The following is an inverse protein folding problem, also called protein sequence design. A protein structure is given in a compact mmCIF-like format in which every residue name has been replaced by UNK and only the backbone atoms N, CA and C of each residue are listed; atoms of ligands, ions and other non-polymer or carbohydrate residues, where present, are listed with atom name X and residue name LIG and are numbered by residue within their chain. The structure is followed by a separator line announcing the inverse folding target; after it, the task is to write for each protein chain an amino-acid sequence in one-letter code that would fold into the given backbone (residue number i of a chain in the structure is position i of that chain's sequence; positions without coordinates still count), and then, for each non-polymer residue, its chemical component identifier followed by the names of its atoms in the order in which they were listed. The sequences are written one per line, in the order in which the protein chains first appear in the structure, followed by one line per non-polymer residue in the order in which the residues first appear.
data_IF_256015257891
#
_entry.id   IF_256015257891
#
_cell.length_a   1.000
_cell.length_b   1.000
_cell.length_c   1.000
_cell.angle_alpha   90.00
_cell.angle_beta   90.00
_cell.angle_gamma   90.00
#
_symmetry.space_group_name_H-M   'P 1'
#
loop_
_entity.id
_entity.type
_entity.pdbx_description
1 polymer ?
#
# COMPACT_ATOMS: atom_id res chain seq x y z
N UNK A 1 -1.43 -1.88 6.44
CA UNK A 1 -2.93 -2.32 6.42
C UNK A 1 -2.83 -3.61 6.83
N UNK A 2 -4.50 -4.38 7.69
CA UNK A 2 -4.41 -5.15 7.68
C UNK A 2 -5.95 -6.11 7.36
N UNK A 3 -6.12 -7.40 7.41
CA UNK A 3 -7.98 -7.48 7.21
C UNK A 3 -7.92 -8.01 5.91
N UNK A 4 -9.16 -9.01 5.91
CA UNK A 4 -10.13 -9.46 4.90
C UNK A 4 -10.38 -9.08 3.58
N UNK A 5 -10.39 -8.79 2.08
CA UNK A 5 -11.38 -8.58 1.47
C UNK A 5 -11.72 -6.61 1.26
N UNK A 6 -12.19 -6.29 0.44
CA UNK A 6 -12.31 -4.79 0.22
C UNK A 6 -11.25 -4.45 -1.04
N UNK A 7 -10.95 -2.98 -1.73
CA UNK A 7 -10.72 -2.52 -2.30
C UNK A 7 -9.40 -0.78 -2.17
N UNK A 8 -8.61 -0.97 -2.31
CA UNK A 8 -7.69 0.43 -1.97
C UNK A 8 -7.29 1.15 -2.89
N UNK A 9 -7.45 2.33 -3.23
CA UNK A 9 -7.06 2.79 -4.06
C UNK A 9 -6.30 4.41 -4.21
N UNK A 10 -5.59 4.77 -5.25
CA UNK A 10 -5.23 6.27 -5.18
C UNK A 10 -4.31 6.98 -4.02
N UNK A 11 -3.62 6.09 -4.11
CA UNK A 11 -2.09 6.02 -3.02
C UNK A 11 -0.56 6.65 -3.25
N UNK A 12 -0.65 7.40 -2.40
CA UNK A 12 0.54 7.95 -3.17
C UNK A 12 1.87 8.14 -1.28
N UNK A 13 2.95 7.37 -2.24
CA UNK A 13 3.74 7.25 -1.03
C UNK A 13 5.05 7.76 -1.27
N UNK A 14 6.19 8.36 -0.84
CA UNK A 14 7.18 9.21 -1.27
C UNK A 14 8.38 9.12 0.03
N UNK A 15 9.44 9.06 -0.57
CA UNK A 15 10.27 9.57 0.29
C UNK A 15 10.19 8.80 2.07
N UNK A 16 10.32 7.74 2.20
CA UNK A 16 9.95 6.82 3.37
C UNK A 16 11.13 6.63 3.82
N UNK A 17 11.49 6.90 5.06
CA UNK A 17 12.46 6.45 5.50
C UNK A 17 12.86 4.44 5.26
N UNK A 18 11.34 4.03 5.86
CA UNK A 18 11.74 2.48 5.58
C UNK A 18 10.44 2.29 4.56
N UNK A 19 10.09 1.36 4.60
CA UNK A 19 9.09 0.70 3.63
C UNK A 19 7.36 1.42 3.72
N UNK A 20 7.50 2.24 2.44
CA UNK A 20 6.20 2.99 1.99
C UNK A 20 4.71 2.13 2.26
N UNK A 21 4.67 0.78 2.36
CA UNK A 21 3.71 0.34 3.67
C UNK A 21 3.86 -0.92 3.78
N UNK A 22 3.21 -1.52 4.95
CA UNK A 22 3.09 -2.68 4.94
C UNK A 22 1.64 -3.44 5.23
N UNK A 23 1.52 -4.12 3.91
CA UNK A 23 0.20 -4.63 3.98
C UNK A 23 0.23 -6.24 4.18
N UNK A 24 -0.63 -6.64 5.41
CA UNK A 24 -0.53 -8.08 5.62
C UNK A 24 -2.48 -8.22 5.72
N UNK A 25 -2.42 -8.54 4.30
CA UNK A 25 -3.77 -8.72 3.77
C UNK A 25 -4.48 -9.18 2.82
N UNK A 26 -5.52 -10.09 2.86
CA UNK A 26 -6.09 -10.92 1.93
C UNK A 26 -6.98 -10.51 1.51
N UNK A 27 -7.06 -11.36 -0.13
CA UNK A 27 -8.31 -11.03 -0.73
C UNK A 27 -8.66 -9.63 -1.03
N UNK A 28 -7.50 -8.70 -0.79
CA UNK A 28 -7.88 -7.18 -0.82
C UNK A 28 -7.50 -7.10 -2.19
N UNK A 29 -7.35 -5.88 -3.29
CA UNK A 29 -7.40 -5.11 -4.32
C UNK A 29 -6.90 -4.17 -4.64
N UNK A 30 -5.92 -3.77 -5.14
CA UNK A 30 -4.65 -2.38 -5.20
C UNK A 30 -4.65 -2.06 -6.60
N UNK A 31 -5.43 -0.43 -6.96
CA UNK A 31 -5.16 -0.25 -7.85
C UNK A 31 -4.84 1.50 -7.88
N UNK A 32 -4.30 1.77 -8.61
CA UNK A 32 -3.69 3.36 -8.84
C UNK A 32 -2.71 3.62 -7.41
N UNK A 33 -1.65 2.73 -7.36
CA UNK A 33 -0.65 2.74 -6.21
C UNK A 33 0.47 2.91 -6.43
N UNK A 34 1.61 4.46 -6.47
CA UNK A 34 2.52 4.81 -6.50
C UNK A 34 2.89 4.81 -5.05
N UNK A 35 4.66 4.15 -4.95
CA UNK A 35 5.41 3.87 -4.13
C UNK A 35 6.48 4.04 -4.58
N UNK A 36 7.20 5.53 -4.16
CA UNK A 36 8.26 6.15 -4.75
C UNK A 36 9.60 6.15 -3.75
N UNK A 37 10.94 6.18 -3.95
CA UNK A 37 11.82 6.22 -3.28
C UNK A 37 11.55 5.74 -2.00
N UNK A 38 11.28 4.66 -1.45
CA UNK A 38 10.56 4.12 0.17
C UNK A 38 12.30 2.91 -0.18
N UNK A 39 12.56 2.62 1.17
CA UNK A 39 13.42 1.37 1.24
C UNK A 39 12.65 0.11 1.65
#
# INVERSE_FOLDING_TARGET
MDGWGSYVSNILMQDCAGSGDLWYTYGKAFTYISVIDTK
#
